data_IF_743269189996
#
_entry.id   IF_743269189996
#
_cell.length_a   1.000
_cell.length_b   1.000
_cell.length_c   1.000
_cell.angle_alpha   90.00
_cell.angle_beta   90.00
_cell.angle_gamma   90.00
#
_symmetry.space_group_name_H-M   'P 1'
#
loop_
_entity.id
_entity.type
_entity.pdbx_description
1 polymer ?
#
# COMPACT_ATOMS: atom_id res chain seq x y z
N UNK A 1 4.06 -22.05 15.22
CA UNK A 1 3.10 -22.08 14.41
C UNK A 1 2.41 -20.39 14.84
N UNK A 2 1.77 -20.36 16.44
CA UNK A 2 1.16 -19.30 16.31
C UNK A 2 2.28 -18.25 16.12
N UNK A 3 2.68 -17.98 16.00
CA UNK A 3 3.58 -16.67 16.25
C UNK A 3 3.79 -16.47 14.64
N UNK A 4 4.00 -17.58 13.56
CA UNK A 4 3.88 -17.48 12.32
C UNK A 4 2.70 -16.66 11.56
N UNK A 5 1.48 -17.90 12.25
CA UNK A 5 -0.06 -17.14 11.72
C UNK A 5 -0.72 -15.73 12.25
N UNK A 6 0.22 -15.11 13.65
CA UNK A 6 0.00 -13.72 14.24
C UNK A 6 0.40 -12.87 13.39
N UNK A 7 1.97 -13.12 12.87
CA UNK A 7 3.00 -12.53 11.85
C UNK A 7 2.19 -12.09 10.22
N UNK A 8 1.55 -12.91 9.72
CA UNK A 8 0.90 -13.40 8.52
C UNK A 8 -0.51 -12.64 8.83
N UNK A 9 -1.06 -12.37 9.64
CA UNK A 9 -2.30 -11.92 9.92
C UNK A 9 -2.38 -10.45 10.10
N UNK A 10 -0.93 -9.72 10.50
CA UNK A 10 -0.73 -8.73 10.89
C UNK A 10 0.14 -7.81 9.27
N UNK A 11 0.76 -8.79 8.85
CA UNK A 11 0.95 -8.09 7.24
C UNK A 11 -0.09 -8.26 6.29
N UNK A 12 -1.22 -9.06 6.25
CA UNK A 12 -2.29 -8.97 5.65
C UNK A 12 -3.17 -7.92 6.29
N UNK A 13 -3.27 -7.63 7.40
CA UNK A 13 -4.48 -6.88 7.91
C UNK A 13 -3.82 -5.22 7.57
N UNK A 14 -2.21 -5.13 7.62
CA UNK A 14 -1.32 -3.43 7.42
C UNK A 14 -1.90 -3.37 5.71
N UNK A 15 -1.56 -4.34 4.89
CA UNK A 15 -1.69 -4.10 3.37
C UNK A 15 -3.39 -3.78 3.35
N UNK A 16 -3.92 -4.82 3.64
CA UNK A 16 -4.89 -3.72 3.16
C UNK A 16 -5.88 -2.80 4.08
N UNK A 17 -5.12 -2.22 5.17
CA UNK A 17 -5.53 -1.42 5.58
C UNK A 17 -4.65 0.04 4.59
N UNK A 18 -3.84 -0.35 4.61
CA UNK A 18 -3.17 1.25 3.42
C UNK A 18 -4.04 0.75 2.33
N UNK A 19 -4.29 -0.26 1.32
CA UNK A 19 -5.01 -0.01 0.09
C UNK A 19 -6.38 0.64 0.54
N UNK A 20 -7.42 0.30 1.39
CA UNK A 20 -8.41 0.48 1.94
C UNK A 20 -8.34 2.29 1.81
N UNK A 21 -7.29 3.25 2.14
CA UNK A 21 -6.93 4.37 2.03
C UNK A 21 -6.63 4.43 0.97
N UNK A 22 -5.47 3.79 -0.08
CA UNK A 22 -5.70 4.20 -1.54
C UNK A 22 -6.08 4.39 -2.29
N UNK A 23 -7.71 2.91 -1.94
CA UNK A 23 -8.77 3.04 -2.93
C UNK A 23 -9.46 4.15 -2.79
N UNK A 24 -10.11 5.05 -1.53
CA UNK A 24 -10.01 6.34 -1.15
C UNK A 24 -9.74 7.16 -2.15
N UNK A 25 -8.63 7.50 -2.49
CA UNK A 25 -7.86 8.79 -2.91
C UNK A 25 -8.13 8.18 -4.33
N UNK A 26 -7.85 7.06 -4.91
CA UNK A 26 -8.18 6.67 -6.52
C UNK A 26 -9.86 6.71 -6.68
N UNK A 27 -10.38 6.59 -6.43
CA UNK A 27 -11.94 7.26 -6.35
C UNK A 27 -12.41 9.16 -6.16
N UNK A 28 -11.64 9.43 -5.37
CA UNK A 28 -11.86 11.06 -4.88
C UNK A 28 -11.38 11.32 -6.64
N UNK A 29 -10.03 11.09 -6.93
CA UNK A 29 -9.12 12.21 -8.00
C UNK A 29 -9.42 11.11 -9.42
N UNK A 30 -10.13 9.96 -9.20
CA UNK A 30 -9.50 9.38 -10.65
C UNK A 30 -11.07 8.57 -10.85
N UNK A 31 -11.42 8.06 -10.51
CA UNK A 31 -12.82 7.39 -10.26
C UNK A 31 -12.89 6.19 -11.37
N UNK A 32 -11.49 5.33 -11.34
CA UNK A 32 -11.64 4.21 -12.19
C UNK A 32 -10.56 3.05 -11.90
N UNK A 33 -11.38 2.03 -11.48
CA UNK A 33 -10.32 0.52 -11.18
C UNK A 33 -10.73 -0.24 -11.73
N UNK A 34 -9.95 -0.97 -12.23
CA UNK A 34 -10.12 -2.70 -13.45
C UNK A 34 -11.02 -3.53 -12.20
N UNK A 35 -12.22 -3.86 -12.76
CA UNK A 35 -12.62 -5.09 -11.89
C UNK A 35 -12.10 -5.98 -10.89
N UNK A 36 -11.25 -6.66 -12.25
CA UNK A 36 -10.65 -7.81 -12.26
C UNK A 36 -8.81 -7.69 -11.74
N UNK A 37 -8.24 -6.36 -11.80
CA UNK A 37 -6.76 -6.24 -11.98
C UNK A 37 -6.43 -5.00 -10.71
N UNK A 38 -7.68 -4.75 -10.06
CA UNK A 38 -7.48 -3.48 -9.52
C UNK A 38 -6.50 -3.39 -8.31
N UNK A 39 -6.11 -4.52 -8.34
CA UNK A 39 -4.92 -4.44 -6.44
C UNK A 39 -3.59 -3.72 -7.36
N UNK A 40 -3.26 -4.55 -8.11
CA UNK A 40 -2.23 -4.56 -8.80
C UNK A 40 -1.84 -2.89 -9.59
N UNK A 41 -3.05 -2.56 -10.20
CA UNK A 41 -3.53 -1.06 -10.88
C UNK A 41 -3.41 -0.45 -9.87
N UNK A 42 -4.06 -0.42 -8.69
CA UNK A 42 -4.24 0.80 -7.58
C UNK A 42 -3.09 0.73 -7.18
N UNK A 43 -1.76 0.31 -7.03
CA UNK A 43 -0.40 0.64 -6.55
C UNK A 43 -0.10 1.10 -7.82
N UNK A 44 0.19 1.06 -8.90
CA UNK A 44 0.80 1.41 -9.62
C UNK A 44 0.37 2.91 -10.46
N UNK A 45 -1.05 2.60 -10.26
CA UNK A 45 -1.72 4.52 -9.71
C UNK A 45 -1.36 5.26 -9.06
N UNK A 46 -1.14 4.73 -7.75
CA UNK A 46 -0.85 5.72 -6.78
C UNK A 46 0.98 6.45 -7.19
N UNK A 47 1.92 5.68 -7.84
CA UNK A 47 2.87 5.98 -7.83
C UNK A 47 3.01 7.03 -8.87
N UNK A 48 2.09 6.72 -10.08
CA UNK A 48 2.05 7.68 -11.02
C UNK A 48 1.53 9.01 -10.69
N UNK A 49 1.97 10.38 -10.92
CA UNK A 49 1.57 12.07 -11.15
C UNK A 49 0.43 11.89 -12.07
N UNK A 50 -0.94 12.80 -11.80
CA UNK A 50 -1.49 12.81 -12.85
C UNK A 50 -1.90 14.68 -13.16
N UNK A 51 -1.12 14.69 -13.77
CA UNK A 51 -0.98 16.29 -14.61
C UNK A 51 -2.26 16.82 -14.05
N UNK A 52 -2.44 18.24 -13.46
CA UNK A 52 -3.54 19.14 -13.19
C UNK A 52 -4.85 18.30 -11.92
N UNK A 53 -4.68 17.06 -11.83
CA UNK A 53 -5.45 16.47 -10.78
C UNK A 53 -4.35 16.43 -9.52
N UNK A 54 -3.71 15.43 -9.45
CA UNK A 54 -2.89 15.30 -8.31
C UNK A 54 -1.34 15.01 -8.99
N UNK A 55 -0.52 15.17 -7.50
CA UNK A 55 0.80 14.50 -7.55
C UNK A 55 0.63 13.10 -7.33
N UNK A 56 1.65 12.79 -7.46
CA UNK A 56 1.88 11.17 -6.93
C UNK A 56 1.51 10.80 -5.84
N UNK A 57 1.67 10.23 -4.91
CA UNK A 57 1.14 9.52 -3.88
C UNK A 57 2.06 8.22 -3.22
N UNK A 58 2.54 7.84 -4.18
CA UNK A 58 3.61 6.71 -3.51
C UNK A 58 4.37 6.81 -4.17
N UNK A 59 5.84 6.44 -3.05
CA UNK A 59 7.17 6.82 -3.95
C UNK A 59 7.14 5.56 -4.55
N UNK A 60 8.02 5.27 -5.57
CA UNK A 60 8.73 4.45 -6.39
C UNK A 60 9.03 2.55 -5.08
N UNK A 61 10.07 3.63 -3.95
CA UNK A 61 10.28 2.43 -3.29
C UNK A 61 8.78 2.16 -2.19
N UNK A 62 8.03 3.43 -1.65
CA UNK A 62 7.23 2.07 -1.10
C UNK A 62 6.16 1.86 -2.34
N UNK A 63 5.64 2.21 -3.53
CA UNK A 63 5.46 0.79 -4.08
C UNK A 63 6.19 -0.38 -3.96
N UNK A 64 7.20 -0.68 -4.10
CA UNK A 64 8.31 -1.66 -4.50
C UNK A 64 7.46 -2.99 -3.09
N UNK A 65 7.86 -2.23 -1.67
CA UNK A 65 7.32 -3.19 -0.46
C UNK A 65 5.79 -2.92 -0.19
N UNK A 66 4.95 -2.32 -0.70
CA UNK A 66 3.76 -2.65 -1.02
C UNK A 66 3.46 -3.53 -2.09
N UNK A 67 3.95 -3.51 -2.72
CA UNK A 67 3.56 -4.69 -3.92
C UNK A 67 4.21 -5.93 -3.66
N UNK A 68 5.49 -6.01 -2.35
CA UNK A 68 5.77 -7.22 -1.73
C UNK A 68 4.51 -7.73 -1.29
N UNK A 69 4.65 -6.76 -0.44
CA UNK A 69 2.53 -6.97 1.14
C UNK A 69 1.89 -7.65 0.00
N UNK A 70 1.65 -7.43 -0.72
CA UNK A 70 0.27 -7.71 -1.46
C UNK A 70 0.61 -8.94 -2.30
N UNK A 71 1.42 -9.72 -2.68
CA UNK A 71 2.50 -10.51 -3.39
C UNK A 71 1.66 -11.70 -2.12
N UNK A 72 2.40 -11.42 -0.76
CA UNK A 72 2.65 -12.36 0.09
C UNK A 72 0.78 -12.53 0.66
N UNK A 73 0.30 -11.63 1.11
CA UNK A 73 -1.61 -11.76 0.89
C UNK A 73 -2.23 -13.19 -0.03
N UNK A 74 -1.70 -12.80 -1.11
CA UNK A 74 -2.12 -13.59 -2.30
C UNK A 74 -1.64 -14.84 -2.22
N UNK A 75 -0.43 -15.03 -1.61
CA UNK A 75 0.45 -16.22 -1.83
C UNK A 75 -0.11 -17.15 -0.12
N UNK A 76 -0.04 -16.37 0.50
CA UNK A 76 -0.55 -16.56 2.17
C UNK A 76 -0.73 -17.62 2.66
N UNK A 77 -1.77 -18.59 1.64
CA UNK A 77 -2.16 -19.85 2.00
C UNK A 77 -1.24 -20.66 1.74
N UNK A 78 -0.31 -20.41 0.11
CA UNK A 78 0.68 -21.45 -0.51
C UNK A 78 1.48 -21.54 1.10
N UNK A 79 2.06 -20.43 1.68
CA UNK A 79 3.53 -20.37 2.46
C UNK A 79 3.51 -21.51 3.52
N UNK A 80 1.84 -21.69 4.24
CA UNK A 80 1.48 -22.37 5.32
C UNK A 80 0.45 -23.50 5.00
N UNK A 81 0.59 -23.94 3.91
CA UNK A 81 -0.36 -25.40 3.84
C UNK A 81 0.83 -26.69 3.61
N UNK A 82 2.17 -25.67 2.71
CA UNK A 82 2.92 -26.91 2.23
C UNK A 82 4.33 -26.62 3.36
N UNK A 83 4.69 -25.86 3.49
CA UNK A 83 5.63 -25.68 4.42
C UNK A 83 6.43 -23.98 5.44
N UNK A 84 6.70 -23.87 6.74
CA UNK A 84 7.43 -22.71 7.25
C UNK A 84 8.21 -22.29 6.66
N UNK A 85 8.02 -21.02 6.11
CA UNK A 85 9.06 -20.13 5.29
C UNK A 85 9.27 -19.47 6.25
N UNK A 86 10.45 -19.71 7.50
CA UNK A 86 10.71 -18.62 8.28
C UNK A 86 11.60 -17.62 7.91
N UNK A 87 12.34 -17.49 7.05
CA UNK A 87 12.89 -16.73 6.54
C UNK A 87 12.19 -15.80 5.34
N UNK A 88 11.29 -16.43 4.92
CA UNK A 88 10.59 -15.65 4.20
C UNK A 88 9.67 -14.24 4.75
N UNK A 89 9.15 -15.12 6.50
CA UNK A 89 8.58 -14.51 7.36
C UNK A 89 9.31 -13.30 7.94
N UNK A 90 10.39 -13.92 8.14
CA UNK A 90 11.56 -12.53 8.57
C UNK A 90 11.72 -11.43 7.24
N UNK A 91 12.23 -11.79 6.54
CA UNK A 91 12.36 -10.80 5.15
C UNK A 91 10.72 -9.97 5.58
N UNK A 92 9.80 -10.33 5.82
CA UNK A 92 8.53 -9.74 5.05
C UNK A 92 8.09 -8.87 6.40
N UNK A 93 8.69 -8.99 7.88
CA UNK A 93 8.93 -8.23 8.90
C UNK A 93 9.07 -7.40 8.78
N UNK A 94 10.40 -7.65 7.81
CA UNK A 94 11.56 -6.30 7.78
C UNK A 94 10.93 -5.16 6.67
N UNK A 95 10.00 -5.73 5.79
CA UNK A 95 9.43 -5.05 4.59
C UNK A 95 8.26 -4.05 5.63
N UNK A 96 7.56 -5.02 6.60
CA UNK A 96 6.33 -4.12 7.14
C UNK A 96 6.90 -2.64 7.76
N UNK A 97 8.29 -3.35 8.56
CA UNK A 97 8.79 -2.08 9.38
C UNK A 97 9.32 -0.88 8.36
N UNK A 98 9.84 -1.09 6.70
CA UNK A 98 10.14 0.04 5.83
C UNK A 98 8.71 0.60 5.45
N UNK A 99 7.63 -0.27 5.20
CA UNK A 99 6.14 0.22 4.77
C UNK A 99 5.81 1.27 5.83
N UNK A 100 5.90 0.76 7.11
CA UNK A 100 5.35 2.15 7.91
C UNK A 100 5.92 3.24 7.72
N UNK A 101 6.99 3.33 7.80
CA UNK A 101 8.29 4.82 7.74
C UNK A 101 8.01 5.34 6.18
N UNK A 102 7.47 3.89 5.58
CA UNK A 102 7.87 5.02 4.13
C UNK A 102 6.31 5.71 3.42
N UNK A 103 5.49 4.69 4.22
CA UNK A 103 4.08 5.10 3.79
C UNK A 103 3.61 6.54 4.73
N UNK A 104 3.84 6.40 6.06
CA UNK A 104 3.91 7.42 6.87
C UNK A 104 4.80 8.75 6.06
N UNK A 105 5.94 9.05 5.73
CA UNK A 105 6.46 10.10 5.37
C UNK A 105 5.93 10.64 3.56
N UNK A 106 5.29 9.73 2.63
CA UNK A 106 4.91 9.86 1.16
C UNK A 106 3.21 10.40 1.85
N UNK A 107 2.37 9.76 2.93
CA UNK A 107 1.46 10.61 3.13
C UNK A 107 1.43 11.87 3.70
N UNK A 108 2.43 12.39 4.55
CA UNK A 108 2.94 13.67 4.91
C UNK A 108 2.93 14.88 3.91
N UNK A 109 3.74 14.37 3.22
CA UNK A 109 3.99 14.65 1.50
C UNK A 109 2.73 14.96 0.73
N UNK A 110 1.79 14.31 0.77
CA UNK A 110 0.31 13.85 0.11
C UNK A 110 -0.65 15.03 0.94
N UNK A 111 -0.17 14.66 2.19
CA UNK A 111 -1.39 15.89 3.10
C UNK A 111 -0.90 17.08 2.89
N UNK A 112 0.00 17.83 2.71
CA UNK A 112 0.61 18.68 2.15
C UNK A 112 -0.10 19.76 1.49
N UNK A 113 -0.12 18.92 -0.07
CA UNK A 113 -0.53 19.09 -1.20
C UNK A 113 -2.57 19.40 -1.05
N UNK A 114 -2.66 18.27 -0.22
CA UNK A 114 -4.43 18.65 0.36
C UNK A 114 -4.64 19.98 0.95
N UNK A 115 -3.72 20.08 1.87
CA UNK A 115 -3.59 21.56 2.74
C UNK A 115 -3.49 22.88 1.49
N UNK A 116 -2.64 22.83 0.57
CA UNK A 116 -2.46 23.72 -0.22
C UNK A 116 -3.90 23.91 -1.19
N UNK A 117 -4.80 23.02 -1.33
CA UNK A 117 -5.62 23.31 -2.08
C UNK A 117 -6.67 23.24 -1.56
N UNK A 118 -6.74 22.66 0.03
CA UNK A 118 -7.96 23.74 0.47
C UNK A 118 -7.80 25.52 1.20
N UNK A 119 -6.40 25.64 1.05
CA UNK A 119 -6.38 26.98 1.34
C UNK A 119 -6.43 28.05 0.01
N UNK A 120 -6.24 26.94 -1.06
CA UNK A 120 -6.83 27.80 -2.44
C UNK A 120 -8.56 28.10 -2.71
N UNK A 121 -9.05 26.94 -2.21
CA UNK A 121 -10.29 27.19 -1.85
C UNK A 121 -10.83 28.57 -0.61
N UNK A 122 -10.32 28.54 0.45
CA UNK A 122 -10.44 29.63 1.14
C UNK A 122 -10.44 30.58 1.02
N UNK A 123 -9.41 31.24 0.08
CA UNK A 123 -8.97 32.28 -0.95
C UNK A 123 -9.71 32.66 -1.98
#
# INVERSE_FOLDING_TARGET
>A
LRDAVLLSDILCNTYTGVETGLVRIARTFENHLDPEHWHRELLHKMKVEVPGIRPTVLSQSTHHYLDELRRFRHFKRYYFEFDYDWERLDYMAKVLEKVFHKVLQDWKIFQEYIGECLGKLES
#
